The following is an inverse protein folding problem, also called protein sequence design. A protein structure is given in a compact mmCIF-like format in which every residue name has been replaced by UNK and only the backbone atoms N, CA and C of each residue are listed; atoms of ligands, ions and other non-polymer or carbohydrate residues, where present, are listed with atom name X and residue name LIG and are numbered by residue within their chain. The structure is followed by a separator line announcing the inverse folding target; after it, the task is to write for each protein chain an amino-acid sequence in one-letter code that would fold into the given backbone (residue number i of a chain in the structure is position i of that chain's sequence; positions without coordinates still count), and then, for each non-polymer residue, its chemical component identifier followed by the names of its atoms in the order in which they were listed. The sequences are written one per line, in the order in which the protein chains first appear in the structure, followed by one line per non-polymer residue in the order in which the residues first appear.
data_IF_304549689177
#
_entry.id   IF_304549689177
#
_cell.length_a   1.000
_cell.length_b   1.000
_cell.length_c   1.000
_cell.angle_alpha   90.00
_cell.angle_beta   90.00
_cell.angle_gamma   90.00
#
_symmetry.space_group_name_H-M   'P 1'
#
loop_
_entity.id
_entity.type
_entity.pdbx_description
1 polymer ?
#
# COMPACT_ATOMS: atom_id res chain seq x y z
N UNK A 1 53.13 6.63 14.80
CA UNK A 1 52.97 5.71 13.70
C UNK A 1 51.66 4.71 13.45
N UNK A 2 50.86 4.83 12.81
CA UNK A 2 49.52 4.31 12.55
C UNK A 2 50.02 2.69 12.19
N UNK A 3 49.47 1.80 13.05
CA UNK A 3 49.66 0.68 12.63
C UNK A 3 48.95 0.47 11.25
N UNK A 4 49.15 -0.11 10.37
CA UNK A 4 48.89 -0.41 9.53
C UNK A 4 47.34 -1.61 9.16
N UNK A 5 47.76 -2.44 10.51
CA UNK A 5 46.39 -3.14 10.56
C UNK A 5 45.02 -2.00 11.10
N UNK A 6 45.56 -1.29 11.92
CA UNK A 6 44.21 -0.03 12.38
C UNK A 6 43.45 0.61 11.12
N UNK A 7 44.49 0.99 10.05
CA UNK A 7 43.74 1.52 8.78
C UNK A 7 42.97 1.09 7.88
N UNK A 8 43.56 -0.40 8.36
CA UNK A 8 42.84 -1.63 7.05
C UNK A 8 41.33 -1.95 7.63
N UNK A 9 41.45 -2.12 9.38
CA UNK A 9 40.18 -1.83 9.93
C UNK A 9 39.35 -0.69 9.81
N UNK A 10 39.45 0.28 10.07
CA UNK A 10 38.91 1.85 9.41
C UNK A 10 38.69 1.47 8.03
N UNK A 11 39.10 1.21 7.18
CA UNK A 11 39.07 1.17 6.13
C UNK A 11 37.77 0.15 5.82
N UNK A 12 37.52 -1.33 6.12
CA UNK A 12 36.59 -2.07 6.28
C UNK A 12 35.39 -1.44 7.03
N UNK A 13 35.45 -1.09 8.47
CA UNK A 13 34.38 -0.64 9.28
C UNK A 13 33.63 0.20 8.43
N UNK A 14 34.64 1.52 7.69
CA UNK A 14 33.49 2.63 6.75
C UNK A 14 32.50 2.22 5.59
N UNK A 15 33.75 0.96 5.14
CA UNK A 15 32.84 0.41 3.73
C UNK A 15 31.49 -0.34 4.05
N UNK A 16 31.74 -0.93 5.54
CA UNK A 16 30.14 -1.71 5.32
C UNK A 16 29.02 -0.49 5.92
N UNK A 17 29.58 0.16 6.63
CA UNK A 17 28.80 1.40 7.06
C UNK A 17 27.96 2.11 5.66
N UNK A 18 28.83 2.37 4.80
CA UNK A 18 28.49 2.76 3.33
C UNK A 18 27.40 1.89 2.66
N UNK A 19 27.45 0.61 2.72
CA UNK A 19 27.13 -0.13 1.99
C UNK A 19 25.39 -0.09 3.10
N UNK A 20 25.37 -0.34 4.33
CA UNK A 20 24.30 -0.72 4.68
C UNK A 20 23.04 1.01 4.92
N UNK A 21 23.87 1.82 4.81
CA UNK A 21 23.28 3.21 4.66
C UNK A 21 22.42 3.53 2.94
N UNK A 22 22.96 2.68 2.01
CA UNK A 22 22.59 2.60 0.60
C UNK A 22 21.53 1.42 0.28
N UNK A 23 21.42 0.45 1.36
CA UNK A 23 20.81 -0.40 1.22
C UNK A 23 19.59 0.19 2.01
N UNK A 24 19.47 0.40 3.10
CA UNK A 24 18.69 1.18 3.24
C UNK A 24 17.49 2.28 3.07
N UNK A 25 18.36 3.07 2.07
CA UNK A 25 18.09 4.55 1.19
C UNK A 25 17.45 3.42 0.40
N UNK A 26 18.14 2.68 -0.14
CA UNK A 26 16.73 1.51 -1.44
C UNK A 26 15.70 0.91 -0.92
N UNK A 27 15.82 0.35 0.25
CA UNK A 27 14.50 -0.36 0.87
C UNK A 27 13.66 0.86 1.62
N UNK A 28 13.51 1.77 1.96
CA UNK A 28 13.00 3.52 1.81
C UNK A 28 12.63 3.62 0.87
N UNK A 29 13.19 3.74 -0.56
CA UNK A 29 12.56 3.98 -1.62
C UNK A 29 11.49 3.02 -2.18
N UNK A 30 11.61 2.05 -2.04
CA UNK A 30 10.80 0.93 -2.20
C UNK A 30 9.78 0.70 -1.43
N UNK A 31 9.73 1.01 -0.30
CA UNK A 31 8.57 0.97 0.74
C UNK A 31 7.52 2.19 0.55
N UNK A 32 8.47 3.26 -0.13
CA UNK A 32 7.54 4.46 -0.32
C UNK A 32 6.54 4.61 -2.22
N UNK A 33 7.58 3.48 -2.70
CA UNK A 33 7.14 3.42 -3.99
C UNK A 33 6.12 2.57 -3.97
N UNK A 34 6.61 1.70 -3.50
CA UNK A 34 4.81 0.64 -2.91
C UNK A 34 4.02 0.90 -2.67
N UNK A 35 3.99 1.89 -1.91
CA UNK A 35 3.03 2.86 -1.05
C UNK A 35 1.81 3.68 -2.20
N UNK A 36 3.14 4.39 -3.45
CA UNK A 36 2.24 5.59 -4.24
C UNK A 36 1.56 4.45 -5.06
N UNK A 37 2.31 3.29 -5.32
CA UNK A 37 1.13 2.58 -6.11
C UNK A 37 -0.07 1.71 -5.87
N UNK A 38 0.17 1.70 -4.37
CA UNK A 38 -1.06 1.28 -3.26
C UNK A 38 -2.25 1.96 -3.85
N UNK A 39 -2.05 3.41 -2.85
CA UNK A 39 -2.64 4.35 -3.26
C UNK A 39 -2.87 4.78 -4.93
N UNK A 40 -2.09 4.83 -6.14
CA UNK A 40 -2.67 4.58 -7.25
C UNK A 40 -3.57 3.82 -7.84
N UNK A 41 -3.39 2.67 -7.44
CA UNK A 41 -4.69 1.40 -7.34
C UNK A 41 -5.65 1.74 -6.91
N UNK A 42 -6.02 2.44 -5.76
CA UNK A 42 -7.44 2.77 -4.90
C UNK A 42 -7.97 4.05 -5.76
N UNK A 43 -7.27 4.99 -6.26
CA UNK A 43 -8.07 6.01 -7.00
C UNK A 43 -8.49 5.34 -8.26
N UNK A 44 -7.60 4.23 -8.69
CA UNK A 44 -8.79 3.54 -10.04
C UNK A 44 -9.64 2.51 -9.01
N UNK A 45 -9.74 1.92 -8.28
CA UNK A 45 -10.95 1.22 -7.76
C UNK A 45 -11.83 2.13 -7.39
N UNK A 46 -11.80 3.32 -6.88
CA UNK A 46 -12.75 4.23 -6.67
C UNK A 46 -13.22 4.74 -7.96
N UNK A 47 -12.39 5.45 -8.97
CA UNK A 47 -13.17 5.58 -10.67
C UNK A 47 -13.94 4.32 -10.97
N UNK A 48 -13.63 3.23 -11.05
CA UNK A 48 -14.79 2.21 -11.34
C UNK A 48 -15.56 1.71 -10.90
N UNK A 49 -15.73 2.15 -9.10
CA UNK A 49 -16.74 2.12 -8.58
C UNK A 49 -18.48 3.32 -8.87
N UNK A 50 -17.59 4.22 -9.33
CA UNK A 50 -18.10 5.32 -9.44
C UNK A 50 -18.86 5.10 -10.60
N UNK A 51 -18.13 4.75 -11.85
CA UNK A 51 -18.79 3.87 -13.02
C UNK A 51 -19.39 2.78 -12.72
N UNK A 52 -19.73 1.91 -11.81
CA UNK A 52 -21.03 0.74 -11.91
C UNK A 52 -21.85 1.54 -10.68
N UNK A 53 -21.67 2.39 -9.81
CA UNK A 53 -22.69 3.19 -9.59
C UNK A 53 -23.81 3.80 -10.26
N UNK A 54 -22.99 4.59 -11.14
CA UNK A 54 -23.89 5.01 -12.36
C UNK A 54 -24.32 4.20 -13.08
N UNK A 55 -24.01 2.88 -13.56
CA UNK A 55 -24.84 2.14 -14.03
C UNK A 55 -25.86 1.68 -13.68
N UNK A 56 -25.85 1.43 -12.23
CA UNK A 56 -27.00 0.79 -11.07
C UNK A 56 -28.01 2.02 -11.16
N UNK A 57 -27.46 3.21 -10.96
CA UNK A 57 -28.45 4.28 -10.91
C UNK A 57 -29.11 4.42 -11.88
N UNK A 58 -28.86 4.30 -13.34
CA UNK A 58 -29.42 4.44 -14.91
C UNK A 58 -30.22 3.01 -14.42
N UNK A 59 -30.18 2.11 -14.16
CA UNK A 59 -31.10 0.93 -14.26
C UNK A 59 -31.91 0.55 -13.21
N UNK A 60 -31.60 1.62 -12.03
CA UNK A 60 -32.69 1.97 -11.01
C UNK A 60 -32.71 0.98 -9.63
N UNK A 61 -30.88 0.33 -9.44
CA UNK A 61 -30.84 -0.82 -8.39
C UNK A 61 -29.80 -0.56 -7.68
N UNK A 62 -29.16 0.93 -7.63
CA UNK A 62 -28.32 1.50 -6.75
C UNK A 62 -27.93 1.07 -5.79
N UNK A 63 -29.76 1.11 -4.69
CA UNK A 63 -29.87 0.93 -3.38
C UNK A 63 -29.63 -0.86 -3.01
N UNK A 64 -29.92 -1.32 -4.23
CA UNK A 64 -29.34 -3.06 -3.64
C UNK A 64 -27.65 -3.30 -3.84
N UNK A 65 -27.31 -2.24 -3.97
CA UNK A 65 -25.45 -2.01 -3.92
C UNK A 65 -25.15 -1.32 -2.69
N UNK A 66 -26.39 -1.01 -1.92
CA UNK A 66 -25.58 -0.24 -0.44
C UNK A 66 -24.97 -0.82 0.50
N UNK A 67 -25.00 -2.41 0.40
CA UNK A 67 -24.53 -3.42 1.18
C UNK A 67 -23.10 -3.53 1.00
N UNK A 68 -22.76 -3.73 -0.62
CA UNK A 68 -21.43 -3.72 -0.99
C UNK A 68 -20.38 -2.37 -0.88
N UNK A 69 -21.12 -1.50 -1.25
CA UNK A 69 -20.85 0.24 -1.66
C UNK A 69 -19.85 0.46 0.22
N UNK A 70 -20.91 -0.12 1.35
CA UNK A 70 -20.65 0.06 2.74
C UNK A 70 -19.21 -0.74 2.61
N UNK A 71 -19.06 -1.42 2.84
CA UNK A 71 -17.82 -2.96 2.54
C UNK A 71 -16.64 -1.82 2.00
N UNK A 72 -16.86 -1.69 1.00
CA UNK A 72 -15.86 -0.81 -0.37
C UNK A 72 -15.28 0.58 0.78
N UNK A 73 -16.83 1.62 0.98
CA UNK A 73 -15.79 2.89 1.94
C UNK A 73 -15.56 2.20 3.29
N UNK A 74 -15.78 1.53 3.75
CA UNK A 74 -15.24 0.86 5.32
C UNK A 74 -13.95 0.31 4.86
N UNK A 75 -13.58 0.22 3.76
CA UNK A 75 -12.86 -0.82 3.60
C UNK A 75 -11.49 0.72 3.06
N UNK A 76 -12.00 2.15 2.76
CA UNK A 76 -11.01 3.09 2.31
C UNK A 76 -10.74 3.84 3.51
N UNK A 77 -12.08 3.71 4.40
CA UNK A 77 -11.39 4.17 5.51
C UNK A 77 -10.66 3.79 6.46
N UNK A 78 -10.50 2.07 6.57
CA UNK A 78 -9.04 1.34 6.98
C UNK A 78 -8.05 1.84 6.24
N UNK A 79 -8.15 2.02 4.96
CA UNK A 79 -7.05 2.59 4.51
C UNK A 79 -6.40 3.50 4.06
N UNK A 80 -7.11 4.90 4.71
CA UNK A 80 -6.85 5.92 5.21
C UNK A 80 -6.24 6.02 6.56
N UNK A 81 -6.68 5.38 7.44
CA UNK A 81 -6.13 5.03 8.94
C UNK A 81 -4.54 4.37 8.11
N UNK A 82 -4.50 3.37 7.73
CA UNK A 82 -3.44 2.61 7.71
C UNK A 82 -2.23 3.59 6.86
N UNK A 83 -2.61 4.45 5.76
CA UNK A 83 -1.83 5.78 5.12
C UNK A 83 -1.48 6.45 6.24
N UNK A 84 -2.42 7.19 7.35
CA UNK A 84 -1.92 7.77 8.22
C UNK A 84 -0.64 7.37 9.10
N UNK A 85 -0.73 6.18 9.80
CA UNK A 85 0.31 5.62 10.60
C UNK A 85 1.33 5.34 9.55
N UNK A 86 1.20 5.25 8.23
CA UNK A 86 2.29 4.69 7.15
C UNK A 86 2.95 6.41 7.10
N UNK A 87 2.78 7.13 6.85
CA UNK A 87 3.21 8.82 7.34
C UNK A 87 3.54 9.56 8.26
N UNK A 88 3.02 8.92 9.92
CA UNK A 88 3.89 8.89 11.13
C UNK A 88 4.81 8.31 10.64
N UNK A 89 5.16 7.35 10.23
CA UNK A 89 6.72 6.04 10.37
C UNK A 89 7.35 6.91 9.69
N UNK A 90 7.10 7.05 8.63
CA UNK A 90 7.87 7.77 7.26
C UNK A 90 8.41 8.94 7.73
N UNK A 91 7.50 9.94 8.60
CA UNK A 91 7.92 10.87 9.51
C UNK A 91 9.27 10.66 10.32
N UNK A 92 8.14 9.95 11.44
CA UNK A 92 9.88 9.44 12.50
C UNK A 92 11.00 9.02 11.97
N UNK A 93 10.75 8.33 11.15
CA UNK A 93 12.40 7.61 10.11
C UNK A 93 13.23 9.06 9.71
N UNK A 94 12.29 9.67 8.97
CA UNK A 94 13.31 10.60 8.66
C UNK A 94 13.83 12.17 9.68
N UNK A 95 12.74 11.84 10.40
CA UNK A 95 13.27 13.16 11.70
C UNK A 95 14.72 12.23 12.68
N UNK A 96 14.85 11.18 12.97
CA UNK A 96 15.88 10.53 13.39
C UNK A 96 16.36 9.63 12.98
N UNK A 97 17.19 10.19 11.60
CA UNK A 97 17.98 8.90 10.85
C UNK A 97 19.48 8.93 11.95
N UNK A 98 20.21 9.81 12.76
CA UNK A 98 21.10 9.55 13.53
C UNK A 98 20.15 8.77 15.29
N UNK A 99 19.73 8.54 14.73
CA UNK A 99 18.88 7.52 16.29
C UNK A 99 18.52 6.29 15.48
N UNK A 100 18.99 5.29 15.90
CA UNK A 100 18.40 3.80 15.33
C UNK A 100 17.46 3.26 15.78
N UNK A 101 17.41 3.62 17.06
CA UNK A 101 16.51 3.37 17.82
C UNK A 101 14.96 3.52 17.73
N UNK A 102 15.43 5.02 17.26
CA UNK A 102 13.81 5.47 17.06
C UNK A 102 13.51 5.48 15.45
N UNK A 103 14.42 5.56 14.59
CA UNK A 103 14.07 5.30 13.04
C UNK A 103 13.64 3.94 12.67
N UNK A 104 14.16 2.69 13.94
CA UNK A 104 13.67 1.46 13.51
C UNK A 104 12.07 1.10 13.86
N UNK A 105 11.81 2.22 15.18
CA UNK A 105 10.09 2.72 15.46
C UNK A 105 9.13 3.28 13.79
N UNK A 106 10.38 3.99 13.71
CA UNK A 106 9.63 5.00 11.97
C UNK A 106 9.50 3.61 10.77
N UNK A 107 10.30 2.61 10.95
CA UNK A 107 9.97 1.76 9.99
C UNK A 107 8.72 0.48 10.46
N UNK A 108 8.48 -0.07 11.89
CA UNK A 108 7.79 -0.82 12.38
C UNK A 108 6.41 0.08 12.04
N UNK A 109 5.81 1.28 12.34
CA UNK A 109 4.76 2.10 12.22
C UNK A 109 4.89 2.04 10.46
N UNK A 110 5.33 2.60 9.58
CA UNK A 110 5.35 2.10 8.04
C UNK A 110 4.43 0.44 8.24
N UNK A 111 5.24 -0.60 8.46
CA UNK A 111 4.39 -1.48 8.22
C UNK A 111 3.65 -2.01 9.07
N UNK A 112 2.91 -1.74 10.08
CA UNK A 112 1.93 -1.60 10.39
C UNK A 112 0.59 -1.01 9.84
N UNK A 113 0.93 0.67 9.35
CA UNK A 113 0.59 1.31 8.29
C UNK A 113 -0.26 0.58 7.27
N UNK A 114 0.85 -0.08 6.54
CA UNK A 114 0.68 -1.16 5.30
C UNK A 114 -0.32 -2.22 5.97
N UNK A 115 -0.42 -2.96 6.57
CA UNK A 115 -1.00 -3.84 6.90
C UNK A 115 -2.64 -3.74 7.40
N UNK A 116 -2.42 -2.70 7.90
CA UNK A 116 -3.69 -1.70 8.03
C UNK A 116 -4.37 -1.38 6.76
N UNK A 117 -3.62 -1.11 5.93
CA UNK A 117 -4.40 -0.94 4.41
C UNK A 117 -4.75 -1.76 3.62
N UNK A 118 -3.72 -3.47 3.68
CA UNK A 118 -4.04 -4.43 3.25
C UNK A 118 -5.71 -4.95 3.35
N UNK A 119 -5.21 -5.16 5.03
CA UNK A 119 -6.98 -5.41 5.21
C UNK A 119 -8.11 -4.48 5.02
N UNK A 120 -8.08 -2.72 4.80
CA UNK A 120 -8.99 -2.12 4.11
C UNK A 120 -8.94 -2.84 2.37
N UNK A 121 -8.37 -3.58 2.05
CA UNK A 121 -8.16 -3.70 0.45
C UNK A 121 -9.02 -4.84 0.32
N UNK A 122 -8.63 -6.11 1.19
CA UNK A 122 -10.00 -7.04 1.43
C UNK A 122 -10.99 -7.11 1.40
N UNK A 123 -11.63 -5.85 2.58
CA UNK A 123 -12.56 -5.01 2.28
C UNK A 123 -13.44 -4.75 0.77
N UNK A 124 -12.48 -3.99 0.65
CA UNK A 124 -12.74 -3.14 -0.89
C UNK A 124 -13.56 -4.62 -2.09
N UNK A 125 -12.12 -5.62 -1.97
CA UNK A 125 -12.17 -6.92 -2.63
C UNK A 125 -13.96 -7.77 -2.16
N UNK A 126 -14.59 -7.79 -1.25
CA UNK A 126 -15.35 -7.91 -0.45
C UNK A 126 -16.85 -7.67 -0.94
N UNK A 127 -16.77 -6.13 -1.05
CA UNK A 127 -17.79 -5.33 -1.14
C UNK A 127 -17.81 -5.55 -2.74
N UNK A 128 -17.02 -5.29 -3.42
CA UNK A 128 -16.81 -5.55 -5.18
C UNK A 128 -17.41 -6.51 -5.42
N UNK A 129 -17.09 -7.91 -4.59
CA UNK A 129 -17.91 -9.09 -4.99
C UNK A 129 -19.25 -9.29 -4.88
N UNK A 130 -19.42 -8.58 -3.34
CA UNK A 130 -20.97 -8.47 -3.44
C UNK A 130 -22.06 -7.74 -4.64
N UNK A 131 -21.46 -6.95 -4.79
CA UNK A 131 -22.11 -5.89 -6.31
C UNK A 131 -21.82 -6.51 -7.48
N UNK A 132 -20.60 -7.50 -7.64
CA UNK A 132 -20.76 -8.21 -8.98
C UNK A 132 -21.94 -8.92 -9.29
N UNK A 133 -21.96 -9.78 -7.62
CA UNK A 133 -23.32 -10.58 -7.52
C UNK A 133 -24.61 -9.89 -7.49
N UNK A 134 -24.50 -8.77 -7.26
CA UNK A 134 -26.10 -8.08 -7.19
C UNK A 134 -26.24 -7.63 -8.75
N UNK A 135 -25.38 -7.17 -9.92
CA UNK A 135 -24.93 -6.76 -11.21
C UNK A 135 -25.47 -7.77 -11.68
N UNK A 136 -24.91 -9.35 -11.21
CA UNK A 136 -25.62 -10.77 -12.22
C UNK A 136 -26.90 -10.91 -11.98
N UNK A 137 -27.44 -10.83 -10.93
CA UNK A 137 -28.79 -11.24 -10.44
C UNK A 137 -29.54 -9.86 -11.29
N UNK A 138 -29.33 -9.12 -11.54
CA UNK A 138 -30.16 -8.21 -12.31
C UNK A 138 -29.82 -8.27 -14.13
N UNK A 139 -29.16 -8.79 -14.62
CA UNK A 139 -28.77 -8.99 -15.86
C UNK A 139 -27.99 -7.72 -16.12
N UNK A 140 -26.73 -7.32 -15.79
CA UNK A 140 -26.56 -5.94 -15.88
C UNK A 140 -24.89 -6.20 -16.18
N UNK A 141 -24.35 -7.55 -16.01
CA UNK A 141 -23.04 -8.05 -15.59
C UNK A 141 -22.11 -7.26 -17.34
N UNK A 142 -22.58 -7.16 -18.31
CA UNK A 142 -21.88 -7.15 -19.27
C UNK A 142 -21.85 -5.12 -19.41
N UNK A 143 -22.42 -4.52 -18.65
CA UNK A 143 -22.66 -2.87 -18.37
C UNK A 143 -21.40 -2.65 -17.45
N UNK A 144 -21.44 -3.42 -16.69
CA UNK A 144 -20.64 -3.31 -15.87
C UNK A 144 -19.45 -4.02 -15.58
N UNK A 145 -18.72 -4.20 -17.40
CA UNK A 145 -17.42 -4.73 -17.71
C UNK A 145 -16.74 -3.92 -17.75
N UNK A 146 -16.77 -2.10 -17.98
CA UNK A 146 -15.79 -1.29 -18.14
C UNK A 146 -15.53 -1.18 -16.68
N UNK A 147 -16.58 -0.78 -15.80
CA UNK A 147 -16.02 -0.76 -14.31
C UNK A 147 -14.75 -1.30 -13.43
N UNK A 148 -15.56 -2.53 -13.87
CA UNK A 148 -15.06 -3.77 -13.30
C UNK A 148 -13.75 -4.00 -13.26
N UNK A 149 -12.99 -4.11 -14.99
CA UNK A 149 -12.08 -3.52 -15.51
C UNK A 149 -11.34 -3.17 -14.65
N UNK A 150 -11.37 -1.67 -14.92
CA UNK A 150 -11.00 -0.47 -13.78
C UNK A 150 -10.92 -0.83 -12.51
N UNK A 151 -11.52 -1.64 -11.72
CA UNK A 151 -11.11 -1.57 -10.42
C UNK A 151 -10.78 -2.86 -10.10
N UNK A 152 -10.20 -4.23 -11.22
CA UNK A 152 -9.51 -5.20 -11.11
C UNK A 152 -8.14 -4.64 -11.77
N UNK A 153 -7.91 -3.38 -12.16
CA UNK A 153 -6.34 -2.88 -12.75
C UNK A 153 -6.43 -2.01 -11.39
N UNK A 154 -7.10 -1.74 -11.06
CA UNK A 154 -6.44 -0.77 -8.95
C UNK A 154 -6.16 -1.86 -8.57
N UNK A 155 -7.24 -2.90 -8.18
CA UNK A 155 -6.70 -4.06 -7.37
C UNK A 155 -5.23 -5.07 -7.96
N UNK A 156 -5.20 -4.86 -9.07
CA UNK A 156 -3.73 -5.69 -9.36
C UNK A 156 -2.62 -4.16 -8.87
N UNK A 157 -2.44 -3.17 -9.43
CA UNK A 157 -1.77 -1.89 -9.35
C UNK A 157 -1.39 -2.28 -7.48
N UNK A 158 -2.43 -2.28 -6.98
CA UNK A 158 -2.17 -2.56 -5.14
C UNK A 158 -1.17 -3.35 -4.86
N UNK A 159 -1.91 -4.61 -5.58
CA UNK A 159 -1.03 -5.96 -5.18
C UNK A 159 0.35 -5.88 -5.37
N UNK A 160 0.86 -5.13 -6.78
CA UNK A 160 1.88 -4.85 -7.07
C UNK A 160 2.88 -3.78 -6.28
N UNK A 161 2.09 -2.63 -5.95
CA UNK A 161 2.81 -1.80 -4.93
C UNK A 161 3.02 -2.69 -3.32
N UNK A 162 1.87 -3.43 -3.01
CA UNK A 162 2.31 -4.58 -1.89
C UNK A 162 3.07 -5.46 -2.09
N UNK A 163 3.89 -6.00 -2.78
CA UNK A 163 5.25 -6.66 -3.41
C UNK A 163 6.58 -5.73 -3.07
N UNK A 164 6.09 -4.59 -4.00
CA UNK A 164 7.52 -3.90 -3.67
C UNK A 164 7.60 -3.13 -2.52
N UNK A 165 6.43 -2.97 -1.67
CA UNK A 165 6.68 -2.54 -0.42
C UNK A 165 7.39 -3.92 0.54
N UNK A 166 6.99 -4.76 0.54
CA UNK A 166 7.61 -5.63 1.47
C UNK A 166 9.01 -6.13 0.93
N UNK A 167 9.59 -6.18 -0.52
CA UNK A 167 10.85 -6.40 -0.58
C UNK A 167 11.63 -5.64 -0.24
N UNK A 168 10.89 -3.93 0.06
CA UNK A 168 12.02 -2.87 0.70
C UNK A 168 11.90 -3.26 2.15
N UNK A 169 10.57 -3.64 2.52
CA UNK A 169 10.61 -4.20 4.26
C UNK A 169 11.72 -5.38 4.27
N UNK A 170 11.33 -6.24 3.71
CA UNK A 170 12.43 -7.42 3.62
C UNK A 170 14.07 -7.06 3.50
N UNK A 171 14.61 -5.77 2.49
CA UNK A 171 15.62 -5.51 2.94
C UNK A 171 15.94 -4.39 4.24
N UNK A 172 15.15 -3.83 4.55
CA UNK A 172 15.04 -3.18 5.97
C UNK A 172 15.66 -3.73 7.34
N UNK A 173 14.87 -4.90 7.05
CA UNK A 173 14.80 -5.48 8.28
C UNK A 173 16.45 -6.92 8.27
N UNK A 174 17.00 -6.95 7.30
CA UNK A 174 18.44 -7.27 7.09
C UNK A 174 19.34 -6.56 7.84
N UNK A 175 19.36 -5.36 7.99
CA UNK A 175 20.19 -4.20 8.53
C UNK A 175 20.34 -4.06 9.82
#
# INVERSE_FOLDING_TARGET
MVVPGALALLALTSLALAQEATELKTAHKMMSDGWKMFNDGQRLVIKGQEMNNLVAQQMGFLQDMAPGNRYIQDGRNTMTQGATLFAQGNKTLQDNQNTPSVAKQGLKMMSEGFKIAMDGMKMVEKGQSMNIKVAADKGATEKFAQGNQVISDGLNTMAQGAKLFREGQDIALKL
#
